data_IF_946826606009
#
_entry.id   IF_946826606009
#
_cell.length_a   1.000
_cell.length_b   1.000
_cell.length_c   1.000
_cell.angle_alpha   90.00
_cell.angle_beta   90.00
_cell.angle_gamma   90.00
#
_symmetry.space_group_name_H-M   'P 1'
#
loop_
_entity.id
_entity.type
_entity.pdbx_description
1 polymer ?
#
# COMPACT_ATOMS: atom_id res chain seq x y z
N UNK A 1 18.90 -5.10 20.75
CA UNK A 1 18.59 -4.54 19.56
C UNK A 1 17.06 -4.90 19.09
N UNK A 2 16.11 -3.94 18.53
CA UNK A 2 14.79 -4.09 18.35
C UNK A 2 14.83 -5.36 16.72
N UNK A 3 14.36 -6.60 16.96
CA UNK A 3 13.72 -7.07 15.73
C UNK A 3 12.98 -6.31 14.97
N UNK A 4 13.55 -6.65 13.52
CA UNK A 4 12.80 -5.84 12.57
C UNK A 4 11.76 -6.94 11.89
N UNK A 5 10.47 -6.79 12.15
CA UNK A 5 9.07 -7.04 11.33
C UNK A 5 9.46 -7.24 9.82
N UNK A 6 9.31 -8.19 9.37
CA UNK A 6 8.99 -9.28 8.12
C UNK A 6 8.01 -8.79 7.05
N UNK A 7 6.96 -8.40 7.74
CA UNK A 7 5.57 -7.80 6.97
C UNK A 7 4.84 -7.06 7.40
N UNK A 8 3.46 -6.01 6.68
CA UNK A 8 3.01 -5.20 7.20
C UNK A 8 1.57 -5.79 7.26
N UNK A 9 0.59 -5.63 8.22
CA UNK A 9 -0.61 -6.14 8.23
C UNK A 9 -1.41 -4.83 8.09
N UNK A 10 -2.42 -4.58 7.58
CA UNK A 10 -3.03 -3.50 7.53
C UNK A 10 -4.48 -3.78 7.50
N UNK A 11 -5.27 -3.56 8.93
CA UNK A 11 -6.48 -4.20 9.10
C UNK A 11 -7.00 -2.84 8.54
N UNK A 12 -8.86 -3.33 8.00
CA UNK A 12 -9.67 -2.00 7.12
C UNK A 12 -8.73 -1.58 5.96
N UNK A 13 -7.81 -1.99 5.12
CA UNK A 13 -7.57 -2.13 4.15
C UNK A 13 -8.02 -1.14 2.56
N UNK A 14 -9.50 -1.27 3.14
CA UNK A 14 -10.44 -0.97 1.89
C UNK A 14 -10.85 0.71 2.42
N UNK A 15 -10.45 1.12 3.90
CA UNK A 15 -10.89 2.24 4.95
C UNK A 15 -10.89 3.72 4.07
N UNK A 16 -11.05 4.73 4.70
CA UNK A 16 -11.00 5.70 4.04
C UNK A 16 -9.55 6.32 4.40
N UNK A 17 -9.32 5.89 5.85
CA UNK A 17 -7.79 5.92 6.34
C UNK A 17 -6.55 5.57 5.63
N UNK A 18 -6.98 4.18 5.05
CA UNK A 18 -6.08 4.00 4.19
C UNK A 18 -5.58 4.50 3.00
N UNK A 19 -7.05 4.57 2.23
CA UNK A 19 -6.98 4.97 0.96
C UNK A 19 -6.18 6.86 1.10
N UNK A 20 -6.51 7.38 1.72
CA UNK A 20 -6.01 8.94 2.22
C UNK A 20 -4.69 9.24 2.65
N UNK A 21 -4.75 8.20 2.87
CA UNK A 21 -3.28 8.70 3.95
C UNK A 21 -2.04 7.45 4.10
N UNK A 22 -2.40 6.32 4.26
CA UNK A 22 -1.39 5.10 4.50
C UNK A 22 -1.37 4.65 3.01
N UNK A 23 -1.95 4.30 2.50
CA UNK A 23 -1.17 3.97 1.17
C UNK A 23 -0.62 5.56 0.41
N UNK A 24 -0.95 6.28 0.33
CA UNK A 24 0.33 7.46 0.40
C UNK A 24 2.24 7.18 0.86
N UNK A 25 1.84 7.29 2.10
CA UNK A 25 2.74 6.96 3.01
C UNK A 25 3.59 5.85 2.85
N UNK A 26 3.05 4.50 2.24
CA UNK A 26 3.95 3.54 2.21
C UNK A 26 4.09 3.10 0.51
N UNK A 27 3.61 4.07 -0.50
CA UNK A 27 4.64 4.49 -1.85
C UNK A 27 5.01 5.52 -1.27
N UNK A 28 5.43 6.16 -0.25
CA UNK A 28 6.37 7.09 -0.59
C UNK A 28 7.72 6.06 0.62
N UNK A 29 7.37 5.22 1.41
CA UNK A 29 8.18 4.40 2.24
C UNK A 29 8.87 3.57 0.88
N UNK A 30 8.35 2.53 -0.16
CA UNK A 30 8.98 1.89 -1.28
C UNK A 30 9.80 2.61 -1.89
N UNK A 31 9.27 4.10 -2.44
CA UNK A 31 9.78 5.27 -2.75
C UNK A 31 12.00 5.39 -2.13
N UNK A 32 11.54 5.84 -1.16
CA UNK A 32 12.74 5.97 0.15
C UNK A 32 13.73 4.50 0.10
N UNK A 33 12.92 3.06 -0.24
CA UNK A 33 13.59 2.14 0.21
C UNK A 33 13.46 1.63 1.64
N UNK A 34 12.38 2.33 2.55
CA UNK A 34 12.41 2.05 3.85
C UNK A 34 11.47 0.81 4.01
N UNK A 35 10.60 0.45 2.82
CA UNK A 35 9.46 -0.84 3.11
C UNK A 35 10.17 -1.39 1.94
N UNK A 36 10.42 -2.47 2.06
CA UNK A 36 10.76 -3.45 0.76
C UNK A 36 10.08 -4.59 1.40
N UNK A 37 9.31 -5.12 2.61
CA UNK A 37 8.89 -6.29 2.92
C UNK A 37 7.30 -6.47 2.17
N UNK A 38 6.40 -7.56 2.45
CA UNK A 38 5.26 -7.38 2.09
C UNK A 38 4.20 -6.51 2.58
N UNK A 39 2.71 -6.17 2.24
CA UNK A 39 1.96 -5.65 2.88
C UNK A 39 0.73 -6.65 2.55
N UNK A 40 -0.04 -7.03 3.85
CA UNK A 40 -1.47 -7.83 3.81
C UNK A 40 -2.26 -6.75 4.26
N UNK A 41 -3.30 -6.43 3.24
CA UNK A 41 -4.34 -5.87 3.51
C UNK A 41 -5.33 -6.60 3.72
N UNK A 42 -6.33 -6.39 4.93
CA UNK A 42 -7.45 -7.15 5.60
C UNK A 42 -8.59 -6.47 5.16
N UNK A 43 -9.63 -6.72 5.08
CA UNK A 43 -11.29 -6.10 5.04
C UNK A 43 -12.42 -7.07 4.63
N UNK A 44 -13.31 -6.43 5.35
CA UNK A 44 -14.73 -8.03 4.83
C UNK A 44 -15.03 -7.47 3.67
N UNK A 45 -14.71 -6.62 2.23
CA UNK A 45 -14.99 -6.69 1.06
C UNK A 45 -14.37 -7.88 0.76
N UNK A 46 -15.06 -8.94 -0.35
CA UNK A 46 -14.30 -9.45 -1.64
C UNK A 46 -13.67 -8.77 -2.48
N UNK A 47 -13.03 -8.15 -2.19
CA UNK A 47 -12.02 -7.36 -3.62
C UNK A 47 -10.95 -8.56 -4.08
N UNK A 48 -10.44 -8.40 -5.04
CA UNK A 48 -9.79 -9.00 -5.85
C UNK A 48 -7.91 -7.93 -5.38
N UNK A 49 -7.03 -8.44 -5.65
CA UNK A 49 -5.65 -7.92 -5.51
C UNK A 49 -5.73 -6.37 -6.59
N UNK A 50 -6.39 -6.40 -7.96
CA UNK A 50 -6.28 -5.13 -8.51
C UNK A 50 -6.80 -4.34 -8.30
N UNK A 51 -8.17 -4.37 -7.84
CA UNK A 51 -9.34 -3.45 -6.98
C UNK A 51 -8.24 -3.01 -6.05
N UNK A 52 -7.79 -3.13 -4.72
CA UNK A 52 -6.73 -3.19 -3.71
C UNK A 52 -5.88 -1.96 -4.60
N UNK A 53 -4.90 -2.70 -5.40
CA UNK A 53 -3.95 -1.91 -6.14
C UNK A 53 -4.56 -0.50 -7.10
N UNK A 54 -5.70 -0.76 -7.68
CA UNK A 54 -6.33 0.64 -7.86
C UNK A 54 -6.54 1.62 -7.30
N UNK A 55 -7.70 1.23 -6.34
CA UNK A 55 -7.62 2.12 -4.93
C UNK A 55 -6.30 2.79 -4.18
N UNK A 56 -5.65 1.86 -4.05
CA UNK A 56 -4.26 2.52 -3.35
C UNK A 56 -3.56 3.75 -4.32
N UNK A 57 -3.36 3.61 -5.46
CA UNK A 57 -3.00 3.97 -6.16
C UNK A 57 -3.88 5.72 -6.85
N UNK A 58 -5.41 5.44 -6.95
CA UNK A 58 -5.78 6.53 -6.57
C UNK A 58 -5.96 7.31 -5.43
N UNK A 59 -5.44 6.59 -4.30
CA UNK A 59 -4.80 7.45 -3.06
C UNK A 59 -3.89 8.02 -3.12
N UNK A 60 -2.88 7.44 -3.62
CA UNK A 60 -1.57 7.89 -3.75
C UNK A 60 -1.93 9.07 -5.00
N UNK A 61 -2.52 9.53 -6.00
CA UNK A 61 -2.38 10.12 -6.85
C UNK A 61 -3.12 11.11 -6.51
N UNK A 62 -4.11 10.95 -5.55
CA UNK A 62 -5.22 12.56 -5.02
C UNK A 62 -4.15 13.19 -3.86
N UNK A 63 -3.07 12.19 -3.11
CA UNK A 63 -2.52 13.08 -2.22
C UNK A 63 -0.99 13.42 -2.57
N UNK A 64 -0.70 12.66 -3.48
CA UNK A 64 1.04 13.42 -4.00
C UNK A 64 0.98 14.17 -5.68
N UNK A 65 -0.70 13.98 -5.88
CA UNK A 65 -0.75 14.65 -7.14
C UNK A 65 -0.30 13.72 -8.75
N UNK A 66 1.47 13.22 -8.38
CA UNK A 66 1.92 12.33 -9.53
C UNK A 66 2.54 11.40 -9.16
N UNK A 67 2.52 9.91 -9.80
CA UNK A 67 3.13 8.91 -9.37
C UNK A 67 4.17 8.61 -10.25
N UNK A 68 4.95 7.62 -9.81
CA UNK A 68 6.49 7.50 -10.60
C UNK A 68 5.91 6.24 -10.48
N UNK A 69 5.65 5.45 -11.76
CA UNK A 69 5.07 3.70 -12.17
C UNK A 69 6.18 3.09 -12.13
N UNK A 70 7.90 3.09 -11.91
CA UNK A 70 8.47 2.06 -11.32
C UNK A 70 7.85 2.06 -9.94
N UNK A 71 8.14 2.92 -9.41
CA UNK A 71 8.02 3.15 -7.66
C UNK A 71 6.53 2.15 -7.23
N UNK A 72 6.01 2.78 -8.41
CA UNK A 72 4.36 2.08 -8.15
C UNK A 72 4.01 0.66 -8.35
N UNK A 73 4.69 0.22 -9.59
CA UNK A 73 4.99 -0.90 -9.75
C UNK A 73 5.79 -1.90 -8.56
N UNK A 74 6.79 -1.56 -8.11
CA UNK A 74 7.28 -2.15 -6.99
C UNK A 74 6.19 -1.86 -5.85
N UNK A 75 5.99 -0.92 -5.50
CA UNK A 75 4.69 -0.74 -4.30
C UNK A 75 3.53 -2.39 -4.69
N UNK A 76 3.02 -1.95 -5.53
CA UNK A 76 1.84 -2.85 -6.29
C UNK A 76 2.38 -4.46 -6.12
N UNK A 77 3.62 -4.76 -6.39
CA UNK A 77 4.32 -5.85 -6.24
C UNK A 77 4.08 -6.20 -4.58
N UNK A 78 4.41 -5.66 -3.78
CA UNK A 78 4.30 -5.74 -2.18
C UNK A 78 3.26 -5.77 -1.70
N UNK A 79 1.76 -6.11 -2.87
CA UNK A 79 0.52 -5.91 -1.80
C UNK A 79 -0.16 -7.02 -2.19
N UNK A 80 -0.27 -7.82 -0.92
CA UNK A 80 -1.59 -8.86 -0.70
C UNK A 80 -3.03 -8.42 -0.51
N UNK A 81 -4.23 -9.17 -0.62
CA UNK A 81 -5.02 -9.07 -0.03
C UNK A 81 -6.12 -10.16 0.64
N UNK A 82 -6.58 -10.34 1.68
CA UNK A 82 -7.62 -11.34 2.53
C UNK A 82 -8.53 -10.73 2.54
#
# INVERSE_FOLDING_TARGET
>A
SQERSDTLVLFGATGDLAHKKIFPALYQMVAKGTLTEPVIGVAFDAWDLKQLQARARDGIVNALGKIDEKVFAKFASLLRYV
#
